data_IF_511880266853
#
_entry.id   IF_511880266853
#
_cell.length_a   1.000
_cell.length_b   1.000
_cell.length_c   1.000
_cell.angle_alpha   90.00
_cell.angle_beta   90.00
_cell.angle_gamma   90.00
#
_symmetry.space_group_name_H-M   'P 1'
#
loop_
_entity.id
_entity.type
_entity.pdbx_description
1 polymer ?
#
# COMPACT_ATOMS: atom_id res chain seq x y z
N UNK A 1 -28.48 -1.41 -2.88
CA UNK A 1 -27.53 -1.20 -2.74
C UNK A 1 -27.17 0.03 -2.16
N UNK A 2 -27.10 0.58 -1.19
CA UNK A 2 -27.22 1.77 -0.48
C UNK A 2 -25.81 2.68 -0.88
N UNK A 3 -25.95 3.57 -2.11
CA UNK A 3 -25.30 4.59 -3.08
C UNK A 3 -24.51 5.20 -1.79
N UNK A 4 -23.05 5.19 -2.37
CA UNK A 4 -21.98 5.62 -1.57
C UNK A 4 -21.99 7.28 -2.32
N UNK A 5 -21.99 8.21 -1.09
CA UNK A 5 -21.70 9.72 -1.44
C UNK A 5 -20.47 9.52 -2.19
N UNK A 6 -20.43 10.14 -3.27
CA UNK A 6 -19.03 10.16 -4.36
C UNK A 6 -18.74 11.23 -4.02
N UNK A 7 -19.14 12.05 -3.21
CA UNK A 7 -18.34 13.88 -3.27
C UNK A 7 -17.99 13.65 -1.77
N UNK A 8 -18.16 13.16 -1.06
CA UNK A 8 -16.94 12.52 0.67
C UNK A 8 -16.14 11.71 -0.01
N UNK A 9 -16.31 10.83 -0.67
CA UNK A 9 -15.31 9.98 -1.35
C UNK A 9 -14.14 10.51 -1.94
N UNK A 10 -14.48 11.73 -3.05
CA UNK A 10 -13.55 12.06 -3.54
C UNK A 10 -12.71 13.19 -3.17
N UNK A 11 -13.31 13.88 -1.83
CA UNK A 11 -12.47 14.99 -1.13
C UNK A 11 -11.60 13.70 -0.23
N UNK A 12 -12.02 12.49 0.13
CA UNK A 12 -11.27 11.79 1.36
C UNK A 12 -9.81 11.08 0.21
N UNK A 13 -10.33 11.07 -0.94
CA UNK A 13 -9.37 10.14 -2.08
C UNK A 13 -8.15 11.58 -2.27
N UNK A 14 -8.62 12.69 -2.21
CA UNK A 14 -7.77 14.15 -3.01
C UNK A 14 -6.91 14.24 -1.75
N UNK A 15 -7.27 14.45 -0.24
CA UNK A 15 -6.55 14.26 0.79
C UNK A 15 -5.23 13.31 1.13
N UNK A 16 -5.58 11.85 0.51
CA UNK A 16 -4.91 11.06 0.82
C UNK A 16 -3.73 11.23 -0.56
N UNK A 17 -3.89 11.17 -1.86
CA UNK A 17 -3.19 12.13 -2.70
C UNK A 17 -1.82 12.67 -2.38
N UNK A 18 -2.72 13.80 -1.44
CA UNK A 18 -1.83 14.67 -0.79
C UNK A 18 -0.50 14.22 -0.06
N UNK A 19 -1.37 13.64 1.16
CA UNK A 19 -1.05 12.61 2.18
C UNK A 19 0.47 11.49 1.74
N UNK A 20 -0.15 10.90 0.71
CA UNK A 20 0.76 9.96 0.01
C UNK A 20 2.11 10.81 -0.46
N UNK A 21 2.03 11.64 -0.92
CA UNK A 21 3.37 12.67 -2.03
C UNK A 21 3.73 13.05 -1.08
N UNK A 22 3.95 13.16 0.09
CA UNK A 22 4.47 14.09 1.13
C UNK A 22 5.16 13.27 1.74
N UNK A 23 5.02 12.15 2.31
CA UNK A 23 5.38 10.69 2.80
C UNK A 23 6.58 9.94 1.84
N UNK A 24 6.41 9.93 0.89
CA UNK A 24 7.23 9.16 -0.41
C UNK A 24 8.50 8.81 -0.04
N UNK A 25 9.39 7.86 0.41
CA UNK A 25 10.08 7.43 0.83
C UNK A 25 10.80 6.25 0.64
N UNK A 26 11.54 5.98 -0.62
CA UNK A 26 11.98 4.60 -1.11
C UNK A 26 11.28 3.95 -2.35
N UNK A 27 12.32 2.73 -2.51
CA UNK A 27 12.35 2.25 -4.33
C UNK A 27 11.33 1.20 -4.12
N UNK A 28 11.43 0.86 -5.47
CA UNK A 28 10.11 -0.24 -6.14
C UNK A 28 10.31 -1.67 -5.79
N UNK A 29 10.11 -2.35 -4.45
CA UNK A 29 10.47 -3.33 -4.28
C UNK A 29 9.46 -4.37 -3.88
N UNK A 30 9.10 -5.50 -4.61
CA UNK A 30 7.79 -6.48 -4.48
C UNK A 30 8.04 -7.54 -3.76
N UNK A 31 9.41 -7.64 -2.97
CA UNK A 31 9.95 -8.69 -2.42
C UNK A 31 9.16 -9.16 -0.44
N UNK A 32 8.69 -8.51 -0.50
CA UNK A 32 7.80 -8.76 1.00
C UNK A 32 6.61 -9.76 0.97
N UNK A 33 5.95 -9.96 0.07
CA UNK A 33 4.90 -11.32 -0.30
C UNK A 33 5.45 -12.77 -0.18
N UNK A 34 4.58 -13.66 0.27
CA UNK A 34 4.91 -14.95 0.81
C UNK A 34 4.95 -15.33 -0.59
N UNK A 35 5.99 -16.59 -0.38
CA UNK A 35 6.26 -17.48 -0.96
C UNK A 35 5.26 -18.02 -2.49
N UNK A 36 4.18 -18.52 -1.19
CA UNK A 36 2.86 -19.10 -1.11
C UNK A 36 1.70 -18.77 -1.61
N UNK A 37 1.98 -17.11 -1.95
CA UNK A 37 0.89 -16.45 -2.66
C UNK A 37 0.76 -16.20 -3.87
N UNK A 38 -0.22 -16.40 -4.33
CA UNK A 38 -0.35 -16.93 -5.99
C UNK A 38 -0.76 -15.45 -6.54
N UNK A 39 0.68 -14.32 -6.64
CA UNK A 39 0.11 -12.87 -7.28
C UNK A 39 0.44 -12.29 -8.38
N UNK A 40 -0.74 -12.39 -9.21
CA UNK A 40 -0.35 -11.97 -10.97
C UNK A 40 -0.07 -10.36 -10.48
N UNK A 41 1.16 -10.12 -10.74
CA UNK A 41 1.73 -8.65 -10.85
C UNK A 41 1.81 -8.27 -12.51
N UNK A 42 0.57 -6.97 -12.81
CA UNK A 42 0.50 -6.55 -13.56
C UNK A 42 2.17 -6.02 -13.93
N UNK A 43 2.83 -6.39 -15.14
CA UNK A 43 3.95 -5.50 -15.68
C UNK A 43 3.94 -4.95 -16.81
N UNK A 44 3.72 -3.90 -17.20
CA UNK A 44 3.50 -3.16 -18.48
C UNK A 44 4.73 -3.73 -19.22
N UNK A 45 4.83 -3.99 -20.51
CA UNK A 45 5.74 -4.09 -21.60
C UNK A 45 5.27 -3.04 -22.67
N UNK A 46 6.69 -2.40 -22.96
CA UNK A 46 6.66 -1.59 -24.05
C UNK A 46 6.16 -1.45 -25.18
N UNK A 47 5.49 -0.68 -25.33
CA UNK A 47 4.53 -0.74 -26.22
C UNK A 47 5.14 0.73 -27.68
N UNK A 48 5.03 0.34 -29.02
CA UNK A 48 5.22 1.25 -29.74
C UNK A 48 4.50 2.08 -30.01
N UNK A 49 4.30 3.44 -29.31
CA UNK A 49 3.39 4.39 -29.57
C UNK A 49 1.88 4.55 -28.62
N UNK A 50 1.63 3.35 -27.97
CA UNK A 50 -0.11 3.21 -27.50
C UNK A 50 0.31 3.19 -25.99
N UNK A 51 -0.53 4.32 -25.26
CA UNK A 51 0.19 4.84 -23.87
C UNK A 51 -0.56 3.29 -22.89
N UNK A 52 -0.15 3.19 -22.03
CA UNK A 52 -0.87 1.99 -20.82
C UNK A 52 -1.77 3.20 -20.05
N UNK A 53 -3.25 3.02 -20.34
CA UNK A 53 -4.35 3.58 -19.67
C UNK A 53 -4.71 2.40 -18.51
N UNK A 54 -4.73 2.82 -17.10
CA UNK A 54 -4.51 2.44 -16.23
C UNK A 54 -5.18 3.10 -15.14
N UNK A 55 -6.82 2.09 -14.72
CA UNK A 55 -7.28 2.59 -14.63
C UNK A 55 -7.63 2.10 -12.56
N UNK A 56 -7.37 3.19 -11.55
CA UNK A 56 -6.63 2.77 -10.08
C UNK A 56 -8.38 2.74 -9.59
N UNK A 57 -9.06 1.41 -9.10
CA UNK A 57 -10.10 1.08 -8.23
C UNK A 57 -9.62 1.76 -6.99
N UNK A 58 -10.80 2.56 -6.26
CA UNK A 58 -10.48 2.41 -5.38
C UNK A 58 -11.25 1.29 -4.19
N UNK A 59 -10.42 1.03 -2.34
CA UNK A 59 -11.68 0.35 -1.89
C UNK A 59 -11.87 0.46 -0.58
N UNK A 60 -12.58 -0.24 0.64
CA UNK A 60 -12.87 0.47 1.37
C UNK A 60 -11.54 -0.76 2.24
N UNK A 61 -10.93 0.62 3.24
CA UNK A 61 -10.16 -0.49 4.16
C UNK A 61 -10.80 -1.21 5.22
N UNK A 62 -10.17 -2.38 5.74
CA UNK A 62 -10.87 -2.98 5.93
C UNK A 62 -10.27 -3.28 7.70
N UNK A 63 -10.18 -4.41 8.35
CA UNK A 63 -9.68 -4.09 9.86
C UNK A 63 -8.05 -4.51 9.87
N UNK A 64 -7.45 -4.86 9.41
CA UNK A 64 -5.96 -5.01 8.73
C UNK A 64 -4.91 -4.45 8.65
N UNK A 65 -6.03 -3.24 7.95
CA UNK A 65 -5.21 -2.02 7.24
C UNK A 65 -3.76 -1.78 8.25
N UNK A 66 -3.18 -0.95 7.37
CA UNK A 66 -1.62 -0.89 8.59
C UNK A 66 -1.95 0.64 8.66
N UNK A 67 -2.61 1.04 10.30
CA UNK A 67 -2.86 2.39 10.46
C UNK A 67 -2.07 2.95 11.04
N UNK A 68 -0.46 2.46 11.02
CA UNK A 68 0.65 3.29 11.69
C UNK A 68 1.41 4.01 10.80
N UNK A 69 1.49 3.27 9.60
CA UNK A 69 1.92 4.28 8.18
C UNK A 69 0.76 5.11 7.39
N UNK A 70 -0.29 4.66 8.03
CA UNK A 70 -1.39 5.50 7.12
C UNK A 70 -2.25 6.53 7.91
N UNK A 71 -2.97 7.41 7.90
CA UNK A 71 -4.19 8.01 8.80
C UNK A 71 -5.12 7.00 8.56
N UNK A 72 -5.81 6.51 7.62
CA UNK A 72 -6.82 5.22 7.27
C UNK A 72 -7.41 4.40 8.29
N UNK A 73 -8.47 4.62 8.38
CA UNK A 73 -8.76 3.62 9.38
C UNK A 73 -9.73 2.71 8.94
N UNK A 74 -10.55 1.70 9.43
CA UNK A 74 -11.30 0.87 9.40
C UNK A 74 -12.56 1.02 8.74
N UNK A 75 -12.62 1.14 7.30
CA UNK A 75 -14.37 1.79 6.75
C UNK A 75 -13.32 3.40 5.76
N UNK A 76 -12.38 3.98 5.92
CA UNK A 76 -12.04 4.51 5.64
C UNK A 76 -11.69 4.07 3.50
N UNK A 77 -12.18 5.20 2.76
CA UNK A 77 -11.41 4.79 1.23
C UNK A 77 -9.96 5.56 1.16
N UNK A 78 -9.42 3.93 0.75
CA UNK A 78 -8.03 3.87 0.05
C UNK A 78 -8.06 3.65 -1.68
N UNK A 79 -6.94 4.03 -1.82
CA UNK A 79 -6.49 3.28 -3.80
C UNK A 79 -5.47 2.81 -3.32
N UNK A 80 -4.06 2.95 -2.45
CA UNK A 80 -2.98 2.37 -2.28
C UNK A 80 -2.63 1.81 -0.52
N UNK A 81 -2.34 0.54 -0.72
CA UNK A 81 -1.54 0.33 0.78
C UNK A 81 -0.31 0.49 1.01
N UNK A 82 0.10 1.40 1.48
CA UNK A 82 1.24 1.96 1.79
C UNK A 82 2.19 0.55 3.64
N UNK A 83 2.88 0.32 2.92
CA UNK A 83 3.47 -0.78 4.44
C UNK A 83 4.86 -0.36 4.12
N UNK A 84 5.33 -0.24 5.58
CA UNK A 84 6.85 -0.28 6.01
C UNK A 84 7.32 -1.79 6.13
N UNK A 85 8.54 -1.97 5.10
CA UNK A 85 9.18 -2.95 5.45
C UNK A 85 10.62 -2.78 5.73
N UNK A 86 11.41 -3.88 6.54
CA UNK A 86 12.67 -3.90 6.72
C UNK A 86 13.05 -4.33 5.02
N UNK A 87 14.51 -3.92 4.99
CA UNK A 87 15.21 -4.58 3.86
C UNK A 87 16.54 -5.24 4.47
N UNK A 88 16.95 -5.92 3.42
CA UNK A 88 18.42 -6.73 4.02
C UNK A 88 18.13 -7.74 5.16
N UNK A 89 17.46 -8.19 5.53
CA UNK A 89 17.13 -8.72 6.47
C UNK A 89 17.85 -10.51 6.71
N UNK A 90 18.53 -10.69 7.37
CA UNK A 90 19.73 -11.88 7.45
C UNK A 90 20.45 -12.20 6.07
N UNK A 91 21.49 -13.44 6.08
CA UNK A 91 22.15 -13.57 5.50
C UNK A 91 21.33 -13.67 3.55
N UNK A 92 20.01 -13.74 3.64
CA UNK A 92 19.40 -13.82 2.47
C UNK A 92 18.78 -12.52 2.03
N UNK A 93 19.33 -11.11 2.82
CA UNK A 93 19.06 -10.09 2.61
C UNK A 93 17.12 -10.10 2.40
N UNK A 94 16.30 -10.69 2.74
CA UNK A 94 15.03 -10.83 2.86
C UNK A 94 14.25 -9.45 3.12
N UNK A 95 12.78 -9.42 2.59
CA UNK A 95 12.25 -8.02 3.02
C UNK A 95 11.35 -8.23 3.71
N UNK A 96 11.27 -7.99 4.66
CA UNK A 96 10.08 -8.23 5.87
C UNK A 96 8.73 -6.79 6.57
N UNK A 97 7.53 -7.34 6.38
CA UNK A 97 6.76 -6.25 7.12
C UNK A 97 7.12 -5.77 8.04
N UNK A 98 6.86 -4.77 8.81
CA UNK A 98 7.74 -4.39 9.90
C UNK A 98 6.09 -4.16 11.07
N UNK A 99 5.62 -4.98 11.78
CA UNK A 99 4.78 -4.90 12.92
C UNK A 99 4.77 -3.66 13.60
N UNK A 100 6.21 -3.32 14.30
CA UNK A 100 5.88 -1.72 15.00
C UNK A 100 5.47 -0.35 13.83
N UNK A 101 5.66 -0.51 12.60
CA UNK A 101 5.82 0.76 12.01
C UNK A 101 4.18 1.10 10.93
N UNK A 102 3.75 -0.33 11.09
CA UNK A 102 2.38 -0.78 10.11
C UNK A 102 1.11 -0.61 11.62
N UNK A 103 1.67 -1.10 12.22
CA UNK A 103 0.40 -1.44 13.50
C UNK A 103 0.70 -1.86 14.70
N UNK A 104 1.96 -1.12 15.30
CA UNK A 104 2.07 -0.67 16.55
C UNK A 104 2.71 -2.14 17.23
N UNK A 105 2.51 -3.04 17.16
CA UNK A 105 2.96 -4.54 17.43
C UNK A 105 4.82 -4.61 17.72
N UNK A 106 5.48 -5.64 19.13
CA UNK A 106 6.90 -5.64 18.75
C UNK A 106 7.46 -5.99 17.59
N UNK A 107 8.52 -5.08 17.48
CA UNK A 107 9.16 -5.48 16.14
C UNK A 107 10.92 -5.78 16.76
N UNK A 108 11.16 -7.01 16.83
CA UNK A 108 12.58 -7.55 17.00
C UNK A 108 14.27 -6.78 16.27
N UNK A 109 13.44 -6.32 14.95
CA UNK A 109 14.54 -5.50 14.14
C UNK A 109 14.34 -4.60 14.87
N UNK A 110 13.33 -3.98 15.02
CA UNK A 110 12.99 -2.11 15.21
C UNK A 110 13.46 -1.68 16.55
N UNK A 111 13.64 -2.96 17.56
CA UNK A 111 14.33 -2.87 18.84
C UNK A 111 15.96 -3.45 19.35
#
# INVERSE_FOLDING_TARGET
MAGYDRNAMKAQLLNRTKSSYDRKDGDTNSKYFSPDAEIKFYRPQPTKGTPHIIDIIPFIAGENFPTKTSDIKKGDWAYVLDLFIHSNVGPGKAMVVCPAKNYGNPCPICD
#
